data_IF_654548257457
#
_entry.id   IF_654548257457
#
_cell.length_a   1.000
_cell.length_b   1.000
_cell.length_c   1.000
_cell.angle_alpha   90.00
_cell.angle_beta   90.00
_cell.angle_gamma   90.00
#
_symmetry.space_group_name_H-M   'P 1'
#
loop_
_entity.id
_entity.type
_entity.pdbx_description
1 polymer ?
#
# COMPACT_ATOMS: atom_id res chain seq x y z
N UNK A 1 16.19 -0.16 29.09
CA UNK A 1 16.88 -1.44 28.39
C UNK A 1 15.45 -1.64 27.13
N UNK A 2 16.00 -1.77 25.77
CA UNK A 2 15.37 -0.55 24.92
C UNK A 2 14.13 -0.50 24.18
N UNK A 3 13.39 -0.01 24.38
CA UNK A 3 12.39 0.30 23.77
C UNK A 3 12.03 1.09 23.01
N UNK A 4 13.35 1.08 22.18
CA UNK A 4 13.65 2.11 20.33
C UNK A 4 13.89 0.94 19.70
N UNK A 5 13.62 -0.67 19.95
CA UNK A 5 13.83 -1.17 18.87
C UNK A 5 12.21 -1.99 18.64
N UNK A 6 11.31 -1.14 19.08
CA UNK A 6 10.00 -1.76 18.49
C UNK A 6 9.06 -0.87 17.75
N UNK A 7 9.95 0.50 16.97
CA UNK A 7 8.86 1.91 16.28
C UNK A 7 9.63 1.45 14.57
N UNK A 8 10.48 0.49 14.42
CA UNK A 8 10.47 0.68 13.13
C UNK A 8 9.36 -0.73 12.36
N UNK A 9 8.51 0.00 11.50
CA UNK A 9 7.83 -0.61 10.22
C UNK A 9 8.76 -0.96 9.02
N UNK A 10 8.72 -2.46 8.51
CA UNK A 10 9.45 -2.38 7.65
C UNK A 10 8.76 -2.40 6.08
N UNK A 11 8.75 -2.47 5.01
CA UNK A 11 7.92 -2.14 4.25
C UNK A 11 8.35 -3.08 2.59
N UNK A 12 7.70 -3.65 1.97
CA UNK A 12 7.97 -4.56 1.01
C UNK A 12 6.96 -4.61 -0.30
N UNK A 13 7.84 -4.20 -1.25
CA UNK A 13 6.92 -4.55 -2.49
C UNK A 13 7.33 -5.72 -3.02
N UNK A 14 6.40 -6.96 -3.04
CA UNK A 14 6.74 -8.66 -3.54
C UNK A 14 6.59 -8.14 -5.33
N UNK A 15 7.14 -8.72 -6.11
CA UNK A 15 6.52 -8.48 -7.73
C UNK A 15 5.55 -9.98 -8.07
N UNK A 16 4.76 -9.61 -8.60
CA UNK A 16 4.29 -8.24 -9.64
C UNK A 16 3.57 -7.39 -8.44
N UNK A 17 2.75 -7.79 -7.28
CA UNK A 17 1.39 -6.68 -6.86
C UNK A 17 1.40 -7.06 -5.50
N UNK A 18 2.37 -7.75 -4.97
CA UNK A 18 2.03 -7.84 -3.24
C UNK A 18 2.82 -6.88 -2.53
N UNK A 19 2.49 -6.28 -1.47
CA UNK A 19 3.10 -5.07 -0.72
C UNK A 19 2.78 -6.11 0.94
N UNK A 20 4.05 -6.38 1.51
CA UNK A 20 4.04 -6.74 2.57
C UNK A 20 4.68 -5.54 3.74
N UNK A 21 3.89 -5.78 4.78
CA UNK A 21 4.11 -4.60 6.08
C UNK A 21 4.67 -4.97 7.04
N UNK A 22 5.49 -4.95 7.32
CA UNK A 22 6.06 -5.50 9.08
C UNK A 22 6.10 -5.12 9.62
N UNK A 23 5.21 -4.93 11.02
CA UNK A 23 5.02 -4.33 12.22
C UNK A 23 5.38 -5.53 13.87
N UNK A 24 6.30 -5.13 14.68
CA UNK A 24 6.60 -5.82 15.58
C UNK A 24 5.64 -6.41 16.15
N UNK A 25 4.32 -6.60 15.92
CA UNK A 25 3.34 -7.15 16.36
C UNK A 25 2.37 -7.92 15.94
N UNK A 26 2.37 -7.65 14.22
CA UNK A 26 1.55 -8.05 12.94
C UNK A 26 2.66 -7.84 11.90
N UNK A 27 1.97 -8.64 10.66
CA UNK A 27 1.78 -8.87 9.45
C UNK A 27 1.02 -8.36 8.61
N UNK A 28 1.06 -7.38 7.91
CA UNK A 28 -0.09 -7.30 6.42
C UNK A 28 0.33 -7.67 5.80
N UNK A 29 -0.52 -8.23 4.58
CA UNK A 29 -0.20 -8.61 3.07
C UNK A 29 -1.52 -7.74 2.56
N UNK A 30 -0.89 -7.26 1.22
CA UNK A 30 -1.58 -5.92 0.57
C UNK A 30 -1.75 -7.11 -0.94
N UNK A 31 -2.67 -7.58 -1.38
CA UNK A 31 -2.93 -7.87 -2.75
C UNK A 31 -3.82 -7.02 -3.71
N UNK A 32 -2.83 -6.84 -5.00
CA UNK A 32 -3.48 -5.49 -5.55
C UNK A 32 -4.16 -6.78 -6.68
N UNK A 33 -4.91 -6.42 -7.42
CA UNK A 33 -5.92 -7.02 -8.34
C UNK A 33 -6.38 -6.32 -9.35
N UNK A 34 -6.07 -6.27 -10.70
CA UNK A 34 -6.66 -5.62 -11.68
C UNK A 34 -7.78 -6.10 -12.21
N UNK A 35 -9.02 -5.27 -11.80
CA UNK A 35 -10.37 -5.48 -12.60
C UNK A 35 -10.75 -4.69 -14.15
N UNK A 36 -9.65 -3.79 -14.25
CA UNK A 36 -9.43 -2.62 -15.71
C UNK A 36 -8.84 -1.95 -15.79
N UNK A 37 -9.33 -1.00 -16.93
CA UNK A 37 -7.76 0.26 -16.91
C UNK A 37 -8.20 1.36 -15.64
N UNK A 38 -9.10 1.37 -15.23
CA UNK A 38 -9.41 2.10 -14.49
C UNK A 38 -9.98 1.94 -13.14
N UNK A 39 -9.95 0.67 -12.19
CA UNK A 39 -10.45 -0.22 -11.77
C UNK A 39 -9.73 -1.44 -10.74
N UNK A 40 -9.09 -1.21 -9.54
CA UNK A 40 -8.17 -2.09 -9.35
C UNK A 40 -8.84 -2.49 -7.90
N UNK A 41 -9.16 -3.87 -7.30
CA UNK A 41 -9.22 -4.75 -5.99
C UNK A 41 -7.81 -4.52 -5.21
N UNK A 42 -8.12 -3.48 -4.07
CA UNK A 42 -6.66 -4.24 -2.95
C UNK A 42 -7.55 -5.36 -1.53
N UNK A 43 -6.73 -6.22 -1.78
CA UNK A 43 -7.29 -7.11 -0.44
C UNK A 43 -6.08 -6.73 0.27
N UNK A 44 -7.07 -6.88 2.01
CA UNK A 44 -5.78 -6.76 3.52
C UNK A 44 -6.11 -8.03 3.81
N UNK A 45 -4.92 -8.70 4.22
CA UNK A 45 -5.03 -9.45 5.19
C UNK A 45 -4.03 -9.29 6.03
N UNK A 46 -4.43 -9.68 7.60
CA UNK A 46 -3.37 -9.47 8.85
C UNK A 46 -3.43 -10.73 9.63
N UNK A 47 -1.91 -10.74 9.58
CA UNK A 47 -1.32 -11.84 10.43
C UNK A 47 -1.13 -11.59 11.83
N UNK A 48 -1.73 -12.11 12.85
CA UNK A 48 -1.23 -11.58 14.25
C UNK A 48 -0.89 -13.15 15.03
N UNK A 49 -0.09 -13.05 16.14
CA UNK A 49 0.26 -14.17 16.98
C UNK A 49 -0.94 -14.68 17.46
N UNK A 50 -0.98 -16.20 17.55
CA UNK A 50 -2.37 -16.90 17.91
C UNK A 50 -3.15 -16.38 18.90
N UNK A 51 -2.26 -15.96 20.10
CA UNK A 51 -2.71 -15.72 21.42
C UNK A 51 -3.64 -14.04 21.65
N UNK A 52 -3.19 -13.23 20.41
CA UNK A 52 -4.44 -12.23 19.68
C UNK A 52 -5.07 -12.20 19.53
N UNK A 53 -4.87 -13.43 18.41
CA UNK A 53 -6.57 -13.68 17.56
C UNK A 53 -7.59 -13.36 18.05
N UNK A 54 -8.51 -12.59 17.30
CA UNK A 54 -9.94 -11.80 17.84
C UNK A 54 -10.20 -11.60 19.26
N UNK A 55 -8.98 -10.80 19.86
CA UNK A 55 -8.68 -10.07 20.81
C UNK A 55 -9.26 -8.60 20.29
N UNK A 56 -10.10 -7.83 21.50
CA UNK A 56 -10.33 -6.68 21.34
C UNK A 56 -9.33 -5.71 20.81
N UNK A 57 -7.94 -5.29 21.37
CA UNK A 57 -7.12 -4.79 20.90
C UNK A 57 -6.39 -5.14 19.30
N UNK A 58 -6.61 -6.79 18.87
CA UNK A 58 -6.74 -6.60 17.18
C UNK A 58 -7.72 -6.15 16.37
N UNK A 59 -8.80 -6.57 16.40
CA UNK A 59 -10.15 -5.34 15.96
C UNK A 59 -9.94 -4.53 15.93
N UNK A 60 -9.82 -3.70 17.05
CA UNK A 60 -9.53 -2.08 17.07
C UNK A 60 -8.16 -1.93 15.97
N UNK A 61 -7.18 -2.74 15.86
CA UNK A 61 -5.80 -2.37 15.07
C UNK A 61 -6.57 -2.38 13.74
N UNK A 62 -7.27 -3.64 12.90
CA UNK A 62 -7.58 -3.35 12.08
C UNK A 62 -8.89 -2.57 11.85
N UNK A 63 -10.03 -2.11 12.46
CA UNK A 63 -10.54 -1.29 12.25
C UNK A 63 -10.16 -0.08 12.00
N UNK A 64 -8.73 0.43 12.93
CA UNK A 64 -8.37 1.88 12.34
C UNK A 64 -7.22 1.61 11.23
N UNK A 65 -6.77 0.46 10.60
CA UNK A 65 -6.21 0.21 9.54
C UNK A 65 -7.23 0.60 7.90
N UNK A 66 -8.56 -0.12 8.38
CA UNK A 66 -9.30 0.10 7.62
C UNK A 66 -10.43 1.71 7.39
N UNK A 67 -9.89 2.17 8.29
CA UNK A 67 -10.51 3.91 8.48
C UNK A 67 -9.52 4.55 7.34
N UNK A 68 -8.07 4.47 7.51
CA UNK A 68 -6.77 4.98 6.81
C UNK A 68 -6.93 4.12 5.35
N UNK A 69 -7.15 2.92 5.08
CA UNK A 69 -7.40 2.62 3.88
C UNK A 69 -8.50 3.42 3.15
N UNK A 70 -9.95 3.66 3.89
CA UNK A 70 -11.14 4.36 3.32
C UNK A 70 -10.66 5.56 2.58
N UNK A 71 -9.91 6.66 3.49
CA UNK A 71 -9.38 7.88 3.37
C UNK A 71 -8.33 7.82 1.84
N UNK A 72 -7.64 6.61 2.03
CA UNK A 72 -6.82 6.47 0.64
C UNK A 72 -7.16 6.07 0.07
N UNK A 73 -8.44 5.38 -0.18
CA UNK A 73 -9.40 4.93 -1.82
C UNK A 73 -9.80 6.17 -2.07
N UNK A 74 -10.38 6.68 -1.55
CA UNK A 74 -11.05 7.96 -1.37
C UNK A 74 -10.07 9.27 -2.45
N UNK A 75 -9.44 9.16 -1.81
CA UNK A 75 -7.75 10.40 -2.83
C UNK A 75 -7.26 9.69 -4.14
N UNK A 76 -7.42 8.06 -3.76
CA UNK A 76 -7.00 7.17 -5.33
C UNK A 76 -8.16 7.80 -6.47
N UNK A 77 -9.37 7.55 -5.97
CA UNK A 77 -9.96 7.69 -6.95
C UNK A 77 -10.86 9.37 -7.64
N UNK A 78 -10.73 10.47 -6.71
CA UNK A 78 -10.06 11.31 -6.84
C UNK A 78 -9.38 11.90 -8.08
N UNK A 79 -8.38 11.28 -7.81
CA UNK A 79 -6.86 11.65 -8.67
C UNK A 79 -6.86 10.43 -10.06
N UNK A 80 -7.78 9.45 -9.97
CA UNK A 80 -8.19 8.88 -11.48
C UNK A 80 -8.96 9.85 -12.04
N UNK A 81 -10.12 10.25 -11.52
CA UNK A 81 -10.95 11.15 -12.47
C UNK A 81 -10.39 12.56 -12.74
N UNK A 82 -9.61 12.72 -12.34
CA UNK A 82 -8.64 14.05 -12.13
C UNK A 82 -7.28 13.96 -13.57
N UNK A 83 -6.97 12.42 -13.74
CA UNK A 83 -5.98 11.99 -14.81
C UNK A 83 -6.62 12.16 -15.96
N UNK A 84 -8.20 12.33 -16.19
CA UNK A 84 -8.81 12.60 -17.42
C UNK A 84 -9.00 14.20 -17.81
N UNK A 85 -8.59 14.85 -16.85
CA UNK A 85 -8.27 16.35 -16.88
C UNK A 85 -7.24 16.79 -18.40
N UNK A 86 -7.97 18.08 -19.11
CA UNK A 86 -7.31 18.15 -20.22
C UNK A 86 -5.85 19.31 -19.42
N UNK A 87 -5.69 19.70 -18.38
CA UNK A 87 -4.70 20.12 -17.55
C UNK A 87 -3.32 19.40 -17.53
N UNK A 88 -3.75 18.24 -17.23
CA UNK A 88 -3.32 16.83 -16.80
C UNK A 88 -2.25 16.62 -17.97
N UNK A 89 -0.92 16.68 -18.21
CA UNK A 89 0.33 16.29 -18.56
C UNK A 89 1.18 15.26 -18.21
N UNK A 90 1.77 15.67 -17.26
CA UNK A 90 2.88 14.58 -16.62
C UNK A 90 2.85 15.04 -14.76
N UNK A 91 3.04 13.52 -14.34
CA UNK A 91 3.29 13.81 -12.78
C UNK A 91 4.95 14.09 -12.55
N UNK A 92 5.03 14.21 -11.60
CA UNK A 92 6.91 14.34 -10.67
C UNK A 92 6.96 13.75 -9.80
N UNK A 93 7.92 13.09 -9.83
CA UNK A 93 8.55 12.45 -8.70
C UNK A 93 9.20 13.28 -7.75
N UNK A 94 9.18 12.76 -6.26
CA UNK A 94 9.79 13.72 -5.48
C UNK A 94 11.57 12.99 -5.46
N UNK A 95 12.56 13.54 -5.32
CA UNK A 95 13.68 12.87 -6.14
C UNK A 95 14.16 12.25 -4.90
N UNK A 96 13.46 13.13 -3.12
CA UNK A 96 14.24 12.36 -1.92
C UNK A 96 13.59 11.11 -1.31
N UNK A 97 12.04 11.07 -1.78
CA UNK A 97 10.91 10.51 -1.28
C UNK A 97 10.47 9.12 -1.60
N UNK A 98 10.67 9.69 -3.60
CA UNK A 98 9.28 8.32 -4.05
C UNK A 98 10.85 7.56 -5.25
N UNK A 99 12.21 7.37 -4.80
CA UNK A 99 13.14 6.20 -5.40
C UNK A 99 12.41 5.26 -5.33
N UNK A 100 11.27 4.44 -4.56
CA UNK A 100 10.81 2.80 -4.61
C UNK A 100 9.99 3.36 -5.87
N UNK A 101 8.76 4.16 -6.23
CA UNK A 101 7.79 4.48 -7.24
C UNK A 101 8.67 4.69 -8.90
N UNK A 102 9.65 5.26 -8.90
CA UNK A 102 10.36 5.67 -10.05
C UNK A 102 10.80 4.27 -10.59
N UNK A 103 11.58 3.68 -9.24
CA UNK A 103 12.26 1.62 -9.61
C UNK A 103 10.96 1.03 -10.38
N UNK A 104 9.76 1.28 -9.55
CA UNK A 104 8.92 0.14 -9.87
C UNK A 104 8.10 0.88 -11.37
N UNK A 105 7.86 2.07 -11.69
CA UNK A 105 7.55 2.76 -13.12
C UNK A 105 9.21 2.05 -14.24
N UNK A 106 9.79 2.39 -13.60
CA UNK A 106 10.81 1.91 -15.06
C UNK A 106 10.92 0.32 -14.89
N UNK A 107 10.92 -0.34 -14.18
CA UNK A 107 10.69 -2.02 -14.42
C UNK A 107 9.49 -2.01 -15.27
N UNK A 108 8.33 -1.49 -15.33
CA UNK A 108 6.93 -1.80 -15.59
C UNK A 108 6.87 -1.40 -16.97
N UNK A 109 7.65 -0.27 -17.32
CA UNK A 109 8.06 0.10 -18.94
C UNK A 109 9.11 -1.34 -19.78
N UNK A 110 10.24 -1.65 -18.81
CA UNK A 110 11.16 -2.46 -19.54
C UNK A 110 10.04 -4.07 -19.20
N UNK A 111 9.34 -4.52 -18.68
CA UNK A 111 8.07 -5.56 -18.78
C UNK A 111 7.17 -5.49 -19.56
N UNK A 112 6.78 -4.48 -20.09
CA UNK A 112 5.79 -4.22 -20.78
C UNK A 112 5.83 -2.63 -22.10
N UNK A 113 6.64 -3.47 -22.78
CA UNK A 113 7.35 -2.28 -23.94
C UNK A 113 5.68 -2.03 -24.85
N UNK A 114 5.87 -0.48 -25.41
CA UNK A 114 4.46 -0.27 -26.03
C UNK A 114 4.79 -0.66 -27.07
#
# INVERSE_FOLDING_TARGET
MPLLLFLTADYFWVFPNWMLNCYPDNISLNIILPLGPERTRAIFEWYLPEKDLGSEAARKAVAFSDEIQAEDVSICEIVQKNLHSRSYHSGRYSVKQEKGVHAFHQMYRELMPA
#
